data_IF_180995500561
#
_entry.id   IF_180995500561
#
_cell.length_a   1.000
_cell.length_b   1.000
_cell.length_c   1.000
_cell.angle_alpha   90.00
_cell.angle_beta   90.00
_cell.angle_gamma   90.00
#
_symmetry.space_group_name_H-M   'P 1'
#
loop_
_entity.id
_entity.type
_entity.pdbx_description
1 polymer ?
#
# COMPACT_ATOMS: atom_id res chain seq x y z
N UNK A 1 2.11 -5.13 -18.46
CA UNK A 1 2.30 -5.47 -17.38
C UNK A 1 2.59 -5.03 -16.45
N UNK A 2 3.37 -3.72 -16.14
CA UNK A 2 3.51 -2.82 -15.25
C UNK A 2 2.33 -2.41 -14.55
N UNK A 3 1.24 -1.74 -14.62
CA UNK A 3 0.27 -1.45 -14.81
C UNK A 3 -0.43 -2.10 -13.90
N UNK A 4 -0.73 -3.50 -13.96
CA UNK A 4 -1.51 -4.34 -13.24
C UNK A 4 -0.66 -5.44 -12.63
N UNK A 5 0.77 -5.49 -12.39
CA UNK A 5 1.45 -5.72 -11.72
C UNK A 5 1.27 -5.27 -10.25
N UNK A 6 1.17 -3.53 -10.47
CA UNK A 6 0.95 -2.08 -9.35
C UNK A 6 -0.21 -2.09 -8.71
N UNK A 7 -0.86 -2.60 -9.50
CA UNK A 7 -2.67 -2.69 -9.32
C UNK A 7 -2.54 -4.11 -8.61
N UNK A 8 -2.70 -5.03 -8.56
CA UNK A 8 -2.10 -6.23 -7.91
C UNK A 8 -1.37 -6.14 -6.77
N UNK A 9 -0.22 -5.10 -6.93
CA UNK A 9 -0.07 -4.83 -5.44
C UNK A 9 -0.68 -4.27 -4.52
N UNK A 10 -1.04 -3.03 -4.59
CA UNK A 10 -2.09 -1.99 -4.03
C UNK A 10 -3.13 -3.02 -3.28
N UNK A 11 -3.78 -3.67 -4.26
CA UNK A 11 -4.94 -4.32 -3.86
C UNK A 11 -4.82 -5.42 -2.54
N UNK A 12 -4.13 -5.85 -2.97
CA UNK A 12 -3.25 -7.41 -2.28
C UNK A 12 -3.04 -6.89 -0.78
N UNK A 13 -2.20 -5.45 -0.62
CA UNK A 13 -1.43 -5.30 0.44
C UNK A 13 -2.58 -4.78 1.29
N UNK A 14 -3.58 -3.99 0.66
CA UNK A 14 -4.65 -3.73 1.16
C UNK A 14 -6.19 -4.38 1.95
N UNK A 15 -5.98 -5.75 1.02
CA UNK A 15 -6.48 -6.78 2.01
C UNK A 15 -6.19 -7.64 3.05
N UNK A 16 -4.51 -7.71 2.45
CA UNK A 16 -3.71 -8.39 3.76
C UNK A 16 -3.84 -7.36 5.20
N UNK A 17 -3.86 -6.54 5.07
CA UNK A 17 -3.90 -5.69 6.11
C UNK A 17 -5.45 -5.58 6.59
N UNK A 18 -6.52 -5.56 6.19
CA UNK A 18 -7.92 -5.65 6.12
C UNK A 18 -8.46 -6.91 7.55
N UNK A 19 -7.62 -8.47 6.44
CA UNK A 19 -7.31 -9.29 6.91
C UNK A 19 -7.29 -9.50 8.25
N UNK A 20 -6.42 -9.22 8.44
CA UNK A 20 -5.26 -9.24 9.41
C UNK A 20 -5.94 -7.73 11.13
N UNK A 21 -6.08 -7.08 10.77
CA UNK A 21 -6.41 -6.22 11.44
C UNK A 21 -7.52 -6.08 12.12
N UNK A 22 -8.49 -5.55 10.72
CA UNK A 22 -10.30 -5.77 10.88
C UNK A 22 -10.96 -6.99 11.00
N UNK A 23 -9.91 -7.98 11.07
CA UNK A 23 -10.88 -9.94 10.39
C UNK A 23 -11.54 -9.71 9.42
N UNK A 24 -11.46 -8.92 8.47
CA UNK A 24 -12.42 -9.11 7.11
C UNK A 24 -11.63 -9.71 5.88
N UNK A 25 -11.88 -11.05 5.38
CA UNK A 25 -11.83 -11.51 4.78
C UNK A 25 -11.07 -13.19 5.21
N UNK A 26 -10.02 -13.57 3.83
CA UNK A 26 -9.39 -14.96 4.73
C UNK A 26 -8.29 -14.85 4.70
N UNK A 27 -7.57 -15.19 6.20
CA UNK A 27 -6.40 -15.27 6.77
C UNK A 27 -5.99 -16.36 5.57
N UNK A 28 -6.39 -17.42 5.45
CA UNK A 28 -5.67 -18.39 4.12
C UNK A 28 -5.40 -17.65 2.81
N UNK A 29 -6.11 -16.77 2.35
CA UNK A 29 -6.16 -15.62 0.97
C UNK A 29 -4.86 -15.02 1.33
N UNK A 30 -4.62 -13.99 2.19
CA UNK A 30 -4.33 -13.28 2.93
C UNK A 30 -2.65 -13.56 3.01
N UNK A 31 -2.34 -15.05 3.40
CA UNK A 31 -1.08 -15.65 3.70
C UNK A 31 -0.24 -16.12 2.26
N UNK A 32 -1.35 -16.49 1.11
CA UNK A 32 -0.97 -16.92 -0.39
C UNK A 32 -0.84 -15.36 -1.05
N UNK A 33 -1.78 -14.43 -0.82
CA UNK A 33 -1.28 -13.09 -1.33
C UNK A 33 -0.30 -12.32 -0.99
N UNK A 34 0.43 -12.44 0.39
CA UNK A 34 1.21 -12.11 1.16
C UNK A 34 2.76 -12.47 0.30
N UNK A 35 2.64 -13.92 -0.09
CA UNK A 35 3.86 -14.78 -0.86
C UNK A 35 3.71 -14.53 -2.62
N UNK A 36 2.38 -13.89 -2.84
CA UNK A 36 2.37 -13.65 -4.48
C UNK A 36 2.85 -12.28 -4.61
N UNK A 37 2.10 -11.30 -3.72
CA UNK A 37 2.94 -10.07 -3.48
C UNK A 37 4.25 -9.66 -3.49
N UNK A 38 5.11 -10.41 -2.37
CA UNK A 38 6.39 -10.15 -2.36
C UNK A 38 7.42 -10.60 -3.80
N UNK A 39 6.96 -12.33 -4.31
CA UNK A 39 7.59 -12.43 -5.35
C UNK A 39 7.16 -11.23 -6.57
N UNK A 40 6.30 -11.04 -7.21
CA UNK A 40 5.71 -9.64 -7.98
C UNK A 40 6.68 -8.38 -7.52
N UNK A 41 6.29 -8.35 -5.85
CA UNK A 41 7.05 -6.84 -6.23
C UNK A 41 8.90 -6.65 -6.24
N UNK A 42 9.56 -7.97 -5.92
CA UNK A 42 10.77 -8.12 -5.92
C UNK A 42 10.91 -8.33 -7.46
N UNK A 43 10.43 -8.98 -8.08
CA UNK A 43 10.49 -9.45 -9.46
C UNK A 43 10.37 -7.82 -10.24
N UNK A 44 9.20 -6.99 -10.13
CA UNK A 44 9.10 -5.75 -10.14
C UNK A 44 10.26 -4.48 -10.10
N UNK A 45 10.94 -4.79 -9.23
CA UNK A 45 12.31 -3.77 -8.49
C UNK A 45 13.43 -4.27 -9.35
N UNK A 46 13.69 -5.47 -9.55
CA UNK A 46 14.27 -5.66 -10.84
C UNK A 46 14.30 -6.32 -12.20
N UNK A 47 13.21 -6.07 -12.64
CA UNK A 47 12.96 -5.91 -14.08
C UNK A 47 12.87 -4.66 -14.39
N UNK A 48 11.96 -4.00 -13.85
CA UNK A 48 11.86 -2.29 -14.04
C UNK A 48 13.14 -1.22 -13.51
N UNK A 49 13.45 -1.67 -12.63
CA UNK A 49 14.61 -0.85 -11.89
C UNK A 49 14.40 0.32 -11.04
N UNK A 50 14.87 1.15 -11.48
CA UNK A 50 15.01 2.61 -10.46
C UNK A 50 14.00 3.06 -9.80
N UNK A 51 12.90 3.56 -10.61
CA UNK A 51 11.73 4.23 -10.37
C UNK A 51 11.15 3.27 -9.30
N UNK A 52 10.58 1.99 -9.80
CA UNK A 52 9.79 0.99 -8.92
C UNK A 52 11.15 0.18 -7.86
N UNK A 53 12.19 0.12 -7.83
CA UNK A 53 12.95 -0.20 -6.85
C UNK A 53 13.27 0.84 -5.35
N UNK A 54 13.20 2.10 -5.78
CA UNK A 54 12.96 3.16 -4.94
C UNK A 54 11.56 3.55 -3.98
N UNK A 55 10.28 3.13 -5.00
CA UNK A 55 8.63 3.26 -4.62
C UNK A 55 8.91 2.35 -3.38
N UNK A 56 8.90 0.71 -3.98
CA UNK A 56 8.69 -0.45 -3.31
C UNK A 56 9.63 -0.34 -1.93
N UNK A 57 11.32 -0.16 -2.05
CA UNK A 57 12.11 -0.03 -0.94
C UNK A 57 11.78 0.98 -0.17
N UNK A 58 11.09 2.21 -0.31
CA UNK A 58 10.49 3.34 0.43
C UNK A 58 9.47 2.89 1.25
N UNK A 59 8.61 2.46 0.63
CA UNK A 59 7.14 1.65 1.18
C UNK A 59 7.29 0.46 2.39
N UNK A 60 8.63 -0.70 1.49
CA UNK A 60 8.70 -1.85 2.85
C UNK A 60 9.54 -1.48 3.97
N UNK A 61 10.58 0.20 4.26
CA UNK A 61 11.49 0.35 4.97
C UNK A 61 10.27 1.16 5.68
N UNK A 62 9.46 2.02 4.93
CA UNK A 62 8.19 2.86 6.07
C UNK A 62 7.69 1.87 6.73
N UNK A 63 7.18 0.69 6.45
CA UNK A 63 6.61 -0.26 7.47
C UNK A 63 6.94 -0.88 7.88
N UNK A 64 8.58 -1.19 7.96
CA UNK A 64 9.37 -1.13 9.11
C UNK A 64 9.57 -0.17 10.03
N UNK A 65 9.76 0.69 9.72
CA UNK A 65 10.05 2.16 10.74
C UNK A 65 8.71 2.66 11.47
N UNK A 66 7.64 2.14 10.88
CA UNK A 66 6.48 2.44 11.93
C UNK A 66 5.75 1.80 12.22
N UNK A 67 6.39 0.45 12.53
CA UNK A 67 5.91 -1.25 12.75
C UNK A 67 4.67 -1.29 12.54
N UNK A 68 4.15 -1.13 11.72
CA UNK A 68 3.12 -1.65 11.22
C UNK A 68 2.97 -3.07 10.64
N UNK A 69 4.23 -3.65 10.64
CA UNK A 69 4.52 -5.15 10.42
C UNK A 69 4.44 -5.59 11.70
N UNK A 70 2.83 -5.51 12.20
CA UNK A 70 2.26 -6.55 13.29
C UNK A 70 2.39 -8.39 13.03
N UNK A 71 1.84 -8.27 11.75
CA UNK A 71 1.62 -9.34 11.17
C UNK A 71 2.61 -10.37 10.72
N UNK A 72 2.79 -11.68 10.66
CA UNK A 72 3.36 -12.49 10.17
C UNK A 72 3.14 -12.31 8.74
N UNK A 73 2.22 -12.45 8.19
CA UNK A 73 1.98 -12.16 6.43
C UNK A 73 2.75 -11.22 6.16
N UNK A 74 2.38 -10.13 6.64
CA UNK A 74 3.31 -8.81 6.19
C UNK A 74 4.61 -9.06 5.82
N UNK A 75 5.03 -9.79 7.76
CA UNK A 75 6.62 -10.24 7.38
C UNK A 75 6.65 -11.05 6.20
N UNK A 76 6.10 -12.27 6.52
CA UNK A 76 6.78 -13.01 4.86
C UNK A 76 6.65 -12.83 3.69
N UNK A 77 5.79 -11.61 3.28
CA UNK A 77 5.44 -10.95 2.06
C UNK A 77 6.94 -9.64 2.19
N UNK A 78 7.05 -9.23 3.19
CA UNK A 78 8.32 -8.46 2.56
C UNK A 78 9.60 -9.12 2.98
N UNK A 79 9.64 -10.28 3.51
CA UNK A 79 10.92 -11.26 3.70
C UNK A 79 10.93 -11.42 1.73
N UNK A 80 9.89 -12.33 1.35
CA UNK A 80 10.08 -12.66 0.06
C UNK A 80 10.53 -11.55 -0.56
N UNK A 81 9.59 -10.53 -1.02
CA UNK A 81 10.20 -9.35 -1.86
C UNK A 81 11.69 -9.16 -1.31
N UNK A 82 12.17 -8.86 -0.52
CA UNK A 82 13.16 -8.45 -0.40
C UNK A 82 14.13 -9.62 -1.07
N UNK A 83 14.47 -10.75 -0.57
CA UNK A 83 15.25 -12.01 -1.39
C UNK A 83 14.43 -12.25 -2.68
N UNK A 84 13.43 -12.12 -3.28
CA UNK A 84 13.24 -11.82 -4.36
C UNK A 84 14.31 -10.42 -5.35
N UNK A 85 14.13 -9.37 -4.78
CA UNK A 85 14.95 -8.68 -5.13
C UNK A 85 16.26 -8.48 -5.18
N UNK A 86 17.02 -9.02 -3.89
CA UNK A 86 18.24 -9.47 -3.64
C UNK A 86 18.79 -10.58 -4.42
N UNK A 87 18.27 -11.92 -4.65
CA UNK A 87 18.11 -13.19 -5.43
C UNK A 87 18.27 -12.50 -6.80
N UNK A 88 17.46 -11.60 -7.46
CA UNK A 88 17.36 -11.23 -8.76
C UNK A 88 18.43 -10.29 -9.48
N UNK A 89 18.78 -9.49 -8.27
CA UNK A 89 19.44 -7.94 -8.21
C UNK A 89 21.00 -8.74 -8.50
N UNK A 90 21.25 -9.60 -7.54
CA UNK A 90 22.73 -9.96 -7.65
C UNK A 90 22.66 -10.94 -8.85
N UNK A 91 21.81 -11.33 -10.14
CA UNK A 91 21.99 -12.07 -11.05
C UNK A 91 22.19 -11.08 -12.46
N UNK A 92 20.76 -9.93 -11.93
CA UNK A 92 20.61 -9.03 -13.58
C UNK A 92 21.03 -7.83 -13.04
N UNK A 93 21.98 -7.55 -11.55
CA UNK A 93 21.89 -6.13 -11.59
C UNK A 93 21.43 -5.54 -10.46
N UNK A 94 21.07 -4.27 -9.82
CA UNK A 94 20.39 -3.75 -8.61
C UNK A 94 20.61 -1.88 -8.90
N UNK A 95 19.58 -1.89 -9.82
CA UNK A 95 18.98 -0.10 -9.80
C UNK A 95 18.77 0.08 -9.04
N UNK A 96 19.05 0.73 -7.84
CA UNK A 96 19.01 1.74 -6.76
C UNK A 96 19.05 3.52 -6.65
N UNK A 97 18.21 4.04 -7.42
CA UNK A 97 18.42 5.58 -7.39
C UNK A 97 18.07 5.63 -6.08
N UNK A 98 19.19 6.68 -5.26
CA UNK A 98 18.96 7.22 -3.51
C UNK A 98 18.08 8.31 -3.54
N UNK A 99 18.15 9.17 -4.64
CA UNK A 99 17.07 10.69 -4.21
C UNK A 99 15.97 10.27 -4.58
N UNK A 100 15.73 9.67 -5.68
CA UNK A 100 14.08 9.32 -5.70
C UNK A 100 13.71 8.56 -4.15
N UNK A 101 15.05 7.04 -3.86
CA UNK A 101 14.01 6.69 -2.36
C UNK A 101 14.60 7.45 -1.34
N UNK A 102 15.19 8.55 -1.15
CA UNK A 102 15.20 9.19 0.15
C UNK A 102 13.46 10.20 -0.14
N UNK A 103 13.35 10.67 -1.19
CA UNK A 103 12.37 11.91 -1.73
C UNK A 103 11.07 11.02 -0.77
N UNK A 104 10.75 9.03 -1.44
CA UNK A 104 9.50 8.59 -1.08
C UNK A 104 9.63 8.03 -0.08
N UNK A 105 10.59 8.50 0.94
CA UNK A 105 10.78 8.04 2.25
C UNK A 105 10.11 9.15 3.20
N UNK A 106 11.05 10.17 2.71
CA UNK A 106 10.21 11.32 3.44
C UNK A 106 9.07 11.57 3.06
N UNK A 107 8.34 11.62 2.50
CA UNK A 107 6.86 11.72 1.87
C UNK A 107 5.90 11.17 2.31
N UNK A 108 6.48 9.61 2.26
CA UNK A 108 5.68 8.15 3.38
C UNK A 108 5.85 8.34 4.52
N UNK A 109 7.17 9.35 5.19
CA UNK A 109 6.34 9.68 6.45
C UNK A 109 5.71 10.55 6.84
N UNK A 110 5.74 11.88 6.22
CA UNK A 110 4.91 12.96 6.33
C UNK A 110 3.41 11.93 6.35
N UNK A 111 2.87 11.70 5.15
CA UNK A 111 1.73 10.83 4.59
C UNK A 111 1.27 10.04 6.24
N UNK A 112 2.27 8.84 6.74
CA UNK A 112 2.01 8.55 8.10
C UNK A 112 2.05 9.83 9.16
N UNK A 113 2.25 10.60 9.05
CA UNK A 113 2.31 11.63 10.10
C UNK A 113 1.15 12.33 10.40
N UNK A 114 0.20 12.61 8.84
CA UNK A 114 -0.52 13.47 8.41
C UNK A 114 -1.71 12.47 9.01
N UNK A 115 -2.10 11.17 8.79
CA UNK A 115 -2.86 10.27 8.95
C UNK A 115 -2.67 9.71 10.51
N UNK A 116 -1.78 10.11 11.36
CA UNK A 116 -1.62 9.89 12.93
C UNK A 116 -2.36 11.28 13.35
N UNK A 117 -1.94 12.57 12.66
CA UNK A 117 -2.60 13.54 13.27
C UNK A 117 -4.33 14.28 13.31
N UNK A 118 -4.66 13.24 11.81
CA UNK A 118 -6.33 12.80 11.59
C UNK A 118 -6.93 12.38 12.65
N UNK A 119 -6.40 11.23 13.11
CA UNK A 119 -7.04 10.24 13.72
C UNK A 119 -7.60 10.77 15.20
N UNK A 120 -8.37 10.37 15.67
CA UNK A 120 -9.40 11.27 17.06
C UNK A 120 -9.03 12.51 16.54
N UNK A 121 -9.39 13.19 15.57
CA UNK A 121 -9.39 15.15 15.93
C UNK A 121 -11.04 15.45 14.57
N UNK A 122 -11.59 16.05 15.63
CA UNK A 122 -12.88 16.33 14.22
C UNK A 122 -12.49 17.90 13.10
N UNK A 123 -11.72 17.45 12.74
CA UNK A 123 -10.74 18.51 11.53
C UNK A 123 -11.87 18.30 10.33
N UNK A 124 -13.39 17.60 10.71
CA UNK A 124 -13.97 17.62 9.27
C UNK A 124 -13.75 16.84 8.18
N UNK A 125 -15.05 15.81 7.67
CA UNK A 125 -15.34 14.66 6.89
C UNK A 125 -13.96 15.07 5.21
N UNK A 126 -14.04 16.48 5.01
CA UNK A 126 -13.33 16.59 3.96
C UNK A 126 -11.56 16.69 3.91
N UNK A 127 -11.28 16.79 5.02
CA UNK A 127 -9.67 17.02 5.53
C UNK A 127 -9.03 15.79 6.24
N UNK A 128 -10.17 15.01 6.60
CA UNK A 128 -10.00 13.77 6.99
C UNK A 128 -9.80 12.59 6.05
N UNK A 129 -11.06 12.87 5.04
CA UNK A 129 -10.23 12.05 3.95
C UNK A 129 -9.19 12.49 2.75
N UNK A 130 -8.87 13.95 2.89
CA UNK A 130 -7.15 14.37 2.60
C UNK A 130 -6.21 13.60 2.92
N UNK A 131 -5.96 13.73 4.33
CA UNK A 131 -4.84 13.17 4.63
C UNK A 131 -4.82 11.65 4.95
N UNK A 132 -6.08 10.88 5.27
CA UNK A 132 -6.24 10.07 4.79
C UNK A 132 -5.35 9.03 3.36
N UNK A 133 -5.99 9.81 2.53
CA UNK A 133 -5.80 9.28 0.90
C UNK A 133 -4.22 9.45 0.43
N UNK A 134 -3.28 10.12 1.45
CA UNK A 134 -1.59 9.99 1.66
C UNK A 134 -0.85 11.14 0.35
N UNK A 135 -1.13 12.15 0.29
CA UNK A 135 -1.51 13.35 -0.57
C UNK A 135 0.29 13.53 -1.04
N UNK A 136 1.10 13.88 0.02
CA UNK A 136 2.11 14.04 0.12
C UNK A 136 3.13 13.02 -0.71
N UNK A 137 2.88 11.75 -1.27
CA UNK A 137 3.49 10.62 -2.05
C UNK A 137 3.29 11.13 -3.13
N UNK A 138 1.88 11.53 -3.60
CA UNK A 138 1.46 12.05 -4.96
C UNK A 138 2.04 13.19 -5.53
N UNK A 139 2.28 13.94 -4.56
CA UNK A 139 3.21 15.30 -4.83
C UNK A 139 4.46 14.88 -4.90
N UNK A 140 5.19 14.09 -4.10
CA UNK A 140 6.61 13.32 -4.11
C UNK A 140 6.98 13.06 -5.41
N UNK A 141 5.75 12.05 -6.00
CA UNK A 141 5.74 11.34 -7.86
C UNK A 141 5.98 12.24 -8.59
N UNK A 142 5.14 13.47 -8.56
CA UNK A 142 5.08 14.11 -9.39
C UNK A 142 6.31 15.59 -9.37
N UNK A 143 6.96 15.85 -8.13
CA UNK A 143 8.30 16.40 -8.13
C UNK A 143 9.42 15.58 -8.83
N UNK A 144 9.70 13.92 -8.13
CA UNK A 144 10.46 13.16 -8.85
C UNK A 144 10.35 13.35 -10.61
N UNK A 145 9.28 13.20 -11.08
CA UNK A 145 9.20 13.14 -12.86
C UNK A 145 9.56 14.79 -13.44
N UNK A 146 9.46 15.41 -12.37
CA UNK A 146 10.23 16.99 -13.22
C UNK A 146 11.52 16.91 -12.39
N UNK A 147 12.53 16.43 -11.71
CA UNK A 147 13.37 16.56 -11.04
C UNK A 147 14.46 15.65 -11.31
N UNK A 148 13.87 14.14 -10.97
CA UNK A 148 14.53 13.55 -11.60
C UNK A 148 13.81 12.77 -13.09
N UNK A 149 13.86 13.07 -14.39
CA UNK A 149 13.05 12.57 -15.42
C UNK A 149 13.09 11.38 -15.65
N UNK A 150 12.18 11.15 -14.69
CA UNK A 150 11.02 9.57 -15.22
C UNK A 150 10.19 10.03 -15.71
N UNK A 151 10.12 9.00 -16.76
CA UNK A 151 9.33 8.44 -17.70
C UNK A 151 7.74 9.13 -17.06
N UNK A 152 7.22 9.70 -17.84
CA UNK A 152 5.49 9.90 -17.38
C UNK A 152 4.60 8.81 -17.49
N UNK A 153 5.38 7.71 -18.37
CA UNK A 153 4.50 6.60 -17.82
C UNK A 153 4.70 5.54 -16.45
N UNK A 154 5.14 6.25 -15.49
CA UNK A 154 5.36 5.99 -14.14
C UNK A 154 4.26 6.71 -13.49
N UNK A 155 3.36 7.55 -14.09
CA UNK A 155 1.92 7.80 -13.26
C UNK A 155 0.67 6.79 -13.35
N UNK A 156 0.79 6.13 -14.52
CA UNK A 156 -0.13 4.90 -14.74
C UNK A 156 0.33 3.74 -13.71
N UNK A 157 1.25 3.11 -13.30
CA UNK A 157 1.04 2.20 -12.91
C UNK A 157 0.98 2.82 -10.85
N UNK A 158 1.51 3.70 -10.91
CA UNK A 158 1.52 4.78 -9.50
C UNK A 158 0.31 4.36 -9.08
N UNK A 159 -0.69 5.38 -10.17
CA UNK A 159 -2.26 5.92 -9.68
C UNK A 159 -3.12 4.06 -9.70
N UNK A 160 -3.07 3.05 -10.38
CA UNK A 160 -3.14 1.84 -10.36
C UNK A 160 -2.73 1.12 -9.24
N UNK A 161 -2.09 1.15 -8.49
CA UNK A 161 -1.73 1.18 -7.29
C UNK A 161 -2.44 1.51 -6.28
N UNK A 162 -2.23 3.42 -6.06
CA UNK A 162 -3.11 3.50 -5.51
C UNK A 162 -4.79 3.30 -5.54
N UNK A 163 -5.22 3.50 -6.70
CA UNK A 163 -6.72 3.21 -7.15
C UNK A 163 -7.11 1.81 -6.46
N UNK A 164 -6.11 0.61 -7.00
CA UNK A 164 -6.62 -0.71 -6.39
C UNK A 164 -6.60 -0.64 -4.68
N UNK A 165 -5.89 -0.34 -4.27
CA UNK A 165 -5.87 0.07 -2.53
C UNK A 165 -6.80 0.60 -2.06
N UNK A 166 -7.66 1.57 -2.72
CA UNK A 166 -8.14 2.06 -2.34
C UNK A 166 -10.20 1.44 -2.26
N UNK A 167 -9.93 0.78 -3.79
CA UNK A 167 -11.42 0.35 -4.17
C UNK A 167 -11.93 -0.79 -3.29
N UNK A 168 -10.28 -1.41 -2.92
CA UNK A 168 -10.55 -2.63 -2.05
C UNK A 168 -11.27 -2.11 -0.28
N UNK A 169 -10.61 -0.76 -0.03
CA UNK A 169 -10.90 -0.19 1.39
C UNK A 169 -12.38 0.14 1.44
N UNK A 170 -12.98 0.91 0.18
CA UNK A 170 -14.16 1.00 -0.20
C UNK A 170 -14.98 -0.23 -0.29
N UNK A 171 -14.87 -0.94 -1.10
CA UNK A 171 -15.51 -2.41 -1.02
C UNK A 171 -15.86 -2.63 0.14
N UNK A 172 -15.33 -2.59 1.53
CA UNK A 172 -15.33 -3.42 2.47
C UNK A 172 -15.96 -2.89 3.67
N UNK A 173 -15.80 -1.19 3.63
CA UNK A 173 -16.29 -0.21 4.12
C UNK A 173 -18.18 0.00 3.92
N UNK A 174 -18.47 -0.10 2.67
CA UNK A 174 -19.85 -1.02 1.89
C UNK A 174 -19.74 -2.22 3.07
N UNK A 175 -19.43 -3.15 2.86
CA UNK A 175 -19.53 -4.45 3.61
C UNK A 175 -19.86 -4.43 5.38
N UNK A 176 -19.50 -3.59 5.90
CA UNK A 176 -19.48 -3.11 6.88
C UNK A 176 -20.58 -2.36 7.45
N UNK A 177 -20.61 -1.55 6.65
CA UNK A 177 -22.11 -0.94 6.18
C UNK A 177 -23.62 -1.22 6.66
N UNK A 178 -23.30 -2.37 5.12
CA UNK A 178 -24.34 -2.99 5.32
C UNK A 178 -24.67 -4.55 6.54
N UNK A 179 -23.13 -4.79 6.95
CA UNK A 179 -23.36 -5.76 7.91
C UNK A 179 -24.27 -4.90 9.21
N UNK A 180 -23.71 -4.46 9.83
CA UNK A 180 -24.32 -3.03 10.50
C UNK A 180 -25.76 -2.86 10.66
N UNK A 181 -26.43 -2.43 9.32
CA UNK A 181 -27.83 -1.95 9.19
C UNK A 181 -28.62 -3.72 9.29
N UNK A 182 -27.86 -4.84 9.12
CA UNK A 182 -28.50 -6.03 9.19
C UNK A 182 -28.42 -6.17 10.62
N UNK A 183 -27.59 -5.62 11.32
CA UNK A 183 -27.77 -6.35 12.88
C UNK A 183 -28.84 -5.18 13.82
N UNK A 184 -28.70 -3.94 13.68
CA UNK A 184 -29.48 -2.70 14.19
C UNK A 184 -30.93 -3.09 13.54
N UNK A 185 -31.19 -4.01 12.57
CA UNK A 185 -32.35 -4.19 11.82
C UNK A 185 -33.09 -5.20 11.84
N UNK A 186 -31.77 -6.07 12.75
CA UNK A 186 -32.27 -7.75 13.79
C UNK A 186 -32.47 -7.05 14.67
N UNK A 187 -32.10 -6.03 15.58
CA UNK A 187 -32.10 -5.86 16.94
C UNK A 187 -33.50 -4.81 17.43
N UNK A 188 -33.54 -3.96 16.30
CA UNK A 188 -35.22 -3.50 16.42
C UNK A 188 -36.48 -4.61 16.44
N UNK A 189 -36.22 -5.39 16.00
CA UNK A 189 -37.00 -6.49 15.64
C UNK A 189 -37.42 -7.46 16.84
N UNK A 190 -36.34 -7.35 17.41
CA UNK A 190 -36.72 -8.17 18.86
C UNK A 190 -36.75 -7.05 20.34
N UNK A 191 -37.14 -5.80 20.06
CA UNK A 191 -37.48 -5.19 21.17
C UNK A 191 -38.98 -5.86 20.77
N UNK A 192 -39.59 -5.84 22.07
CA UNK A 192 -40.96 -6.25 22.29
C UNK A 192 -41.78 -4.76 22.51
#
# INVERSE_FOLDING_TARGET
VLVASYAFLGGAIKYIDQAYDESIGSIRIAKLLAVLSGLVMGGVMVVDGGFSTAFFLAMLISLVVTKKIDNFSFLIGTLVGLMTFLIGGFIWGMDVMLLPLVVFLIAGAVDELADGFAHGRDLGRAVEYFLHYRPFSDFALVILIIVVPFDWIYLAPYFAFTFSYLLIGMLDEGQVTQSVRVIIRKASQLRP
#
